data_IF_405560279429
#
_entry.id   IF_405560279429
#
_cell.length_a   1.000
_cell.length_b   1.000
_cell.length_c   1.000
_cell.angle_alpha   90.00
_cell.angle_beta   90.00
_cell.angle_gamma   90.00
#
_symmetry.space_group_name_H-M   'P 1'
#
loop_
_entity.id
_entity.type
_entity.pdbx_description
1 polymer ?
#
# COMPACT_ATOMS: atom_id res chain seq x y z
N UNK A 1 2.53 -19.66 -26.34
CA UNK A 1 3.97 -18.23 -25.89
C UNK A 1 3.98 -17.83 -24.44
N UNK A 2 5.75 -17.85 -24.57
CA UNK A 2 5.91 -17.50 -23.30
C UNK A 2 5.49 -16.01 -22.51
N UNK A 3 5.52 -15.91 -21.25
CA UNK A 3 5.09 -14.60 -20.33
C UNK A 3 6.63 -14.03 -20.44
N UNK A 4 7.01 -13.18 -21.31
CA UNK A 4 8.35 -12.96 -20.97
C UNK A 4 8.40 -11.70 -19.88
N UNK A 5 9.47 -11.74 -19.49
CA UNK A 5 9.52 -10.52 -18.39
C UNK A 5 10.56 -9.54 -18.31
N UNK A 6 10.81 -8.99 -19.22
CA UNK A 6 12.07 -7.77 -19.48
C UNK A 6 12.68 -7.59 -18.28
N UNK A 7 13.82 -8.23 -17.94
CA UNK A 7 14.86 -7.70 -16.49
C UNK A 7 15.80 -6.87 -16.70
N UNK A 8 15.98 -5.91 -17.41
CA UNK A 8 16.36 -4.67 -17.66
C UNK A 8 16.39 -3.94 -16.49
N UNK A 9 17.56 -3.64 -15.87
CA UNK A 9 17.18 -2.78 -14.59
C UNK A 9 16.78 -1.23 -14.79
N UNK A 10 16.79 -0.48 -15.77
CA UNK A 10 16.76 0.68 -16.03
C UNK A 10 15.37 1.04 -16.47
N UNK A 11 15.17 -0.13 -17.21
CA UNK A 11 13.60 -0.51 -17.87
C UNK A 11 12.62 -0.66 -16.95
N UNK A 12 13.16 -1.72 -15.65
CA UNK A 12 12.21 -1.88 -14.59
C UNK A 12 12.07 -1.28 -14.05
N UNK A 13 12.87 0.24 -13.80
CA UNK A 13 12.79 1.58 -12.56
C UNK A 13 12.32 2.41 -13.16
N UNK A 14 12.45 2.38 -14.95
CA UNK A 14 11.57 3.55 -15.62
C UNK A 14 10.14 2.92 -15.85
N UNK A 15 9.62 2.16 -15.79
CA UNK A 15 8.66 1.22 -15.46
C UNK A 15 7.97 1.79 -14.43
N UNK A 16 8.68 1.36 -13.25
CA UNK A 16 7.75 2.14 -11.91
C UNK A 16 8.19 3.53 -11.78
N UNK A 17 8.63 4.41 -12.45
CA UNK A 17 8.63 5.97 -12.55
C UNK A 17 7.32 6.18 -13.46
N UNK A 18 7.25 5.39 -14.62
CA UNK A 18 6.02 5.64 -15.11
C UNK A 18 4.49 5.76 -14.46
N UNK A 19 4.45 4.04 -13.60
CA UNK A 19 3.32 4.25 -13.02
C UNK A 19 3.39 4.80 -12.01
N UNK A 20 3.97 5.52 -11.35
CA UNK A 20 4.00 7.00 -10.08
C UNK A 20 3.59 7.90 -10.94
N UNK A 21 4.47 8.03 -12.06
CA UNK A 21 3.63 9.73 -12.58
C UNK A 21 1.92 9.63 -13.07
N UNK A 22 1.47 8.68 -13.38
CA UNK A 22 0.62 8.15 -14.10
C UNK A 22 -0.49 8.17 -12.91
N UNK A 23 -0.32 7.29 -11.81
CA UNK A 23 -0.83 7.21 -10.68
C UNK A 23 -1.19 8.71 -10.01
N UNK A 24 -0.53 9.55 -10.25
CA UNK A 24 -0.18 10.93 -9.59
C UNK A 24 -1.46 11.73 -10.61
N UNK A 25 -0.94 11.77 -11.61
CA UNK A 25 -1.93 12.42 -12.56
C UNK A 25 -3.55 11.66 -12.31
N UNK A 26 -3.55 10.55 -11.80
CA UNK A 26 -5.42 10.20 -11.53
C UNK A 26 -5.51 11.06 -10.66
N UNK A 27 -5.16 10.92 -9.43
CA UNK A 27 -5.25 10.98 -7.83
C UNK A 27 -5.16 12.72 -7.77
N UNK A 28 -4.85 13.11 -8.82
CA UNK A 28 -5.07 14.81 -9.00
C UNK A 28 -5.72 15.23 -10.26
N UNK A 29 -6.68 14.76 -10.54
CA UNK A 29 -7.93 14.97 -11.46
C UNK A 29 -9.10 14.54 -10.55
N UNK A 30 -8.84 13.21 -9.45
CA UNK A 30 -10.00 13.08 -8.83
C UNK A 30 -9.93 14.04 -7.07
N UNK A 31 -8.79 14.67 -6.79
CA UNK A 31 -8.65 15.41 -6.14
C UNK A 31 -9.63 17.33 -6.75
N UNK A 32 -9.25 18.08 -7.88
CA UNK A 32 -9.11 18.36 -8.21
C UNK A 32 -11.37 18.44 -8.26
N UNK A 33 -12.03 17.28 -9.39
CA UNK A 33 -13.12 17.03 -9.15
C UNK A 33 -13.75 17.42 -8.18
N UNK A 34 -13.37 16.42 -6.84
CA UNK A 34 -13.57 16.51 -5.30
C UNK A 34 -13.87 17.78 -5.01
N UNK A 35 -12.52 19.06 -5.01
CA UNK A 35 -12.47 19.88 -5.01
C UNK A 35 -13.59 20.95 -5.51
N UNK A 36 -13.85 21.27 -6.25
CA UNK A 36 -14.95 21.73 -7.20
C UNK A 36 -16.15 21.72 -6.74
N UNK A 37 -16.51 19.91 -6.05
CA UNK A 37 -17.62 19.39 -5.73
C UNK A 37 -17.98 20.14 -4.24
N UNK A 38 -16.84 20.65 -4.04
CA UNK A 38 -16.87 20.78 -2.24
C UNK A 38 -16.38 22.29 -2.13
N UNK A 39 -15.82 23.38 -3.18
CA UNK A 39 -16.07 24.57 -2.95
C UNK A 39 -16.97 25.30 -2.29
N UNK A 40 -17.84 25.01 -2.04
CA UNK A 40 -19.01 25.86 -1.81
C UNK A 40 -19.68 25.31 -0.62
N UNK A 41 -18.99 23.58 -0.25
CA UNK A 41 -20.03 23.54 0.98
C UNK A 41 -18.99 23.17 2.72
N UNK A 42 -18.58 24.32 2.86
CA UNK A 42 -17.87 24.59 3.82
C UNK A 42 -18.18 23.77 4.92
N UNK A 43 -19.41 23.38 5.32
CA UNK A 43 -19.79 22.20 6.22
C UNK A 43 -19.31 21.02 6.08
N UNK A 44 -18.36 20.69 5.35
CA UNK A 44 -17.61 19.46 5.32
C UNK A 44 -16.05 19.99 5.62
N UNK A 45 -15.81 20.81 6.35
CA UNK A 45 -14.04 21.18 6.57
C UNK A 45 -13.91 20.47 7.74
N UNK A 46 -15.09 19.81 8.71
CA UNK A 46 -14.46 19.07 9.88
C UNK A 46 -14.11 17.14 8.73
N UNK A 47 -14.06 17.24 7.99
CA UNK A 47 -13.74 15.73 7.28
C UNK A 47 -12.82 15.81 6.06
N UNK A 48 -11.87 14.48 6.22
CA UNK A 48 -10.94 14.71 5.29
C UNK A 48 -11.52 13.39 4.48
N UNK A 49 -11.13 13.05 3.35
CA UNK A 49 -10.65 12.27 2.18
C UNK A 49 -9.83 12.02 1.62
N UNK A 50 -9.00 10.34 2.19
CA UNK A 50 -7.78 10.36 2.11
C UNK A 50 -8.02 8.73 1.05
N UNK A 51 -7.54 8.32 0.02
CA UNK A 51 -7.43 6.86 -0.48
C UNK A 51 -6.35 6.04 0.19
N UNK A 52 -6.27 4.81 -0.36
CA UNK A 52 -5.60 3.74 0.61
C UNK A 52 -5.20 3.06 -0.56
N UNK A 53 -4.44 2.00 -0.04
CA UNK A 53 -3.42 0.51 -0.51
C UNK A 53 -2.84 0.98 -1.76
N UNK A 54 -3.13 0.76 -3.14
CA UNK A 54 -1.80 0.93 -4.27
C UNK A 54 -2.39 2.03 -4.53
N UNK A 55 -3.46 2.64 -4.77
CA UNK A 55 -3.63 3.83 -5.16
C UNK A 55 -3.27 5.10 -4.17
N UNK A 56 -2.59 5.16 -2.76
CA UNK A 56 -1.83 5.81 -1.91
C UNK A 56 -0.28 5.72 -2.17
N UNK A 57 0.06 4.00 -2.56
CA UNK A 57 1.55 3.80 -2.90
C UNK A 57 2.06 4.83 -4.05
N UNK A 58 0.83 4.88 -5.06
CA UNK A 58 0.99 4.97 -6.48
C UNK A 58 1.52 3.94 -7.62
N UNK A 59 1.05 3.06 -7.04
CA UNK A 59 1.41 1.54 -7.63
C UNK A 59 0.45 0.86 -8.62
N UNK A 60 -0.61 2.09 -8.66
CA UNK A 60 -1.79 1.29 -9.88
C UNK A 60 -1.22 1.91 -11.50
N UNK A 61 -1.28 0.84 -12.36
CA UNK A 61 -1.27 1.40 -13.34
C UNK A 61 -3.14 1.67 -13.40
N UNK A 62 -3.13 3.15 -13.92
CA UNK A 62 -4.33 3.37 -14.08
C UNK A 62 -4.77 2.80 -15.54
N UNK A 63 -5.19 1.89 -15.57
CA UNK A 63 -5.88 1.23 -16.76
C UNK A 63 -7.43 1.10 -16.88
N UNK A 64 -8.46 1.72 -17.36
CA UNK A 64 -9.98 1.72 -17.37
C UNK A 64 -10.16 0.31 -17.15
N UNK A 65 -9.70 -0.62 -18.00
CA UNK A 65 -10.09 -2.40 -17.93
C UNK A 65 -8.98 -2.89 -16.59
N UNK A 66 -8.43 -2.38 -16.41
CA UNK A 66 -7.76 -3.08 -15.08
C UNK A 66 -8.65 -3.05 -13.71
N UNK A 67 -10.25 -2.24 -13.77
CA UNK A 67 -10.54 -2.33 -12.87
C UNK A 67 -9.83 -1.86 -11.20
N UNK A 68 -8.83 -1.59 -11.16
CA UNK A 68 -7.97 -0.92 -10.08
C UNK A 68 -9.17 0.22 -9.49
N UNK A 69 -10.00 -0.73 -8.62
CA UNK A 69 -11.22 0.73 -7.88
C UNK A 69 -10.50 1.02 -7.00
N UNK A 70 -10.35 2.53 -7.22
CA UNK A 70 -10.28 2.92 -5.36
C UNK A 70 -10.80 3.04 -4.42
N UNK A 71 -10.38 2.66 -3.32
CA UNK A 71 -10.46 2.76 -1.65
C UNK A 71 -10.60 4.06 -0.90
N UNK A 72 -11.19 4.59 -0.12
CA UNK A 72 -11.24 5.83 0.37
C UNK A 72 -11.60 5.62 1.53
N UNK A 73 -10.59 6.40 2.51
CA UNK A 73 -11.01 6.65 3.87
C UNK A 73 -11.72 8.08 3.97
N UNK A 74 -13.22 7.89 4.33
CA UNK A 74 -13.46 9.48 5.09
C UNK A 74 -13.13 9.52 6.06
N UNK A 75 -12.51 10.43 7.11
CA UNK A 75 -12.98 10.35 8.25
C UNK A 75 -13.55 12.00 8.88
N UNK A 76 -14.35 11.95 9.87
CA UNK A 76 -14.87 13.05 10.62
C UNK A 76 -14.15 13.40 11.86
N UNK A 77 -14.34 14.45 11.74
CA UNK A 77 -14.09 15.35 13.64
C UNK A 77 -15.40 15.90 13.90
N UNK A 78 -16.23 15.15 14.44
CA UNK A 78 -17.52 15.93 15.38
C UNK A 78 -17.12 17.49 15.39
N UNK A 79 -16.20 17.36 16.83
CA UNK A 79 -16.26 18.78 17.39
C UNK A 79 -15.41 19.88 16.48
N UNK A 80 -15.10 19.86 15.14
CA UNK A 80 -14.90 20.91 14.62
C UNK A 80 -16.11 21.56 13.63
N UNK A 81 -17.36 20.80 13.59
CA UNK A 81 -18.49 20.91 12.80
C UNK A 81 -18.77 22.74 13.11
N UNK A 82 -19.11 23.27 11.85
CA UNK A 82 -18.95 24.79 12.00
C UNK A 82 -20.57 24.18 11.96
N UNK A 83 -20.85 25.47 12.96
CA UNK A 83 -22.47 25.59 13.56
C UNK A 83 -23.41 25.90 11.84
N UNK A 84 -23.62 24.84 11.35
CA UNK A 84 -24.89 25.10 10.24
C UNK A 84 -26.13 24.47 10.57
N UNK A 85 -27.07 25.17 9.81
CA UNK A 85 -28.40 24.75 9.72
C UNK A 85 -28.80 23.06 9.61
N UNK A 86 -27.78 22.40 9.00
CA UNK A 86 -27.99 21.22 8.22
C UNK A 86 -26.61 20.47 8.13
N UNK A 87 -26.15 20.40 9.61
CA UNK A 87 -24.74 19.27 9.85
C UNK A 87 -25.14 17.95 8.59
N UNK A 88 -24.09 17.89 8.09
CA UNK A 88 -23.96 16.81 7.06
C UNK A 88 -22.63 15.81 7.84
N UNK A 89 -23.40 14.56 7.64
CA UNK A 89 -22.46 13.38 8.40
C UNK A 89 -21.27 13.21 7.07
N UNK A 90 -20.37 12.10 6.95
CA UNK A 90 -19.77 11.56 6.52
C UNK A 90 -19.89 10.60 5.55
N UNK A 91 -21.29 10.22 6.01
CA UNK A 91 -22.01 9.06 4.84
C UNK A 91 -23.31 10.45 3.66
N UNK A 92 -23.32 11.37 4.25
CA UNK A 92 -23.83 12.28 3.37
C UNK A 92 -22.53 12.94 2.53
N UNK A 93 -21.49 12.87 2.73
CA UNK A 93 -20.39 13.37 1.83
C UNK A 93 -20.09 11.89 1.07
N UNK A 94 -19.96 11.16 1.36
CA UNK A 94 -19.53 9.88 0.70
C UNK A 94 -20.49 9.64 -0.51
N UNK A 95 -21.88 9.97 -0.57
CA UNK A 95 -23.05 9.77 -1.16
C UNK A 95 -23.10 11.35 -2.58
N UNK A 96 -22.68 11.92 -1.96
CA UNK A 96 -22.21 13.23 -3.00
C UNK A 96 -20.81 12.75 -3.57
N UNK A 97 -19.43 12.31 -2.91
CA UNK A 97 -18.78 11.83 -3.88
C UNK A 97 -19.19 10.59 -4.98
N UNK A 98 -19.64 9.90 -4.70
CA UNK A 98 -20.13 8.32 -5.21
C UNK A 98 -20.99 8.47 -6.22
N UNK A 99 -21.94 9.61 -6.34
CA UNK A 99 -22.38 10.33 -7.48
C UNK A 99 -22.27 11.32 -8.41
N UNK A 100 -21.09 11.84 -7.89
CA UNK A 100 -20.66 13.19 -8.98
C UNK A 100 -19.53 12.36 -9.48
N UNK A 101 -18.24 11.96 -8.64
CA UNK A 101 -17.01 11.54 -9.43
C UNK A 101 -17.30 9.79 -10.53
N UNK A 102 -16.70 10.25 -11.96
CA UNK A 102 -16.91 9.35 -12.68
C UNK A 102 -15.92 8.26 -12.35
N UNK A 103 -14.95 7.62 -11.66
CA UNK A 103 -14.22 6.68 -11.20
C UNK A 103 -14.46 5.45 -10.60
N UNK A 104 -14.41 4.72 -11.06
CA UNK A 104 -14.93 3.32 -10.05
C UNK A 104 -14.61 3.36 -8.72
N UNK A 105 -15.47 3.57 -8.01
CA UNK A 105 -15.09 3.45 -6.14
C UNK A 105 -15.56 2.36 -5.84
N UNK A 106 -14.26 1.25 -5.60
CA UNK A 106 -14.96 -0.18 -4.99
C UNK A 106 -15.82 0.13 -3.66
N UNK A 107 -14.93 1.15 -2.58
CA UNK A 107 -15.15 1.20 -1.24
C UNK A 107 -15.24 2.69 -0.59
N UNK A 108 -15.65 2.42 0.50
CA UNK A 108 -15.88 3.72 1.28
C UNK A 108 -15.50 2.84 2.41
N UNK A 109 -14.59 3.12 3.19
CA UNK A 109 -14.50 3.38 4.88
C UNK A 109 -14.38 4.27 5.20
N UNK A 110 -15.83 4.52 6.65
CA UNK A 110 -15.85 5.58 7.18
C UNK A 110 -15.37 6.20 8.27
N UNK A 111 -14.91 7.02 9.47
CA UNK A 111 -14.21 6.85 10.50
C UNK A 111 -14.73 8.25 11.60
N UNK A 112 -15.06 7.94 12.27
CA UNK A 112 -15.40 9.40 13.31
C UNK A 112 -14.10 9.33 14.63
N UNK A 113 -13.67 10.53 14.65
CA UNK A 113 -12.48 10.47 15.23
C UNK A 113 -12.98 10.40 16.70
N UNK A 114 -12.48 9.86 17.84
CA UNK A 114 -13.20 9.98 19.26
C UNK A 114 -14.10 8.93 19.82
N UNK A 115 -14.53 8.12 18.53
CA UNK A 115 -15.22 6.70 18.44
C UNK A 115 -14.97 5.89 18.14
N UNK A 116 -13.83 5.75 16.68
CA UNK A 116 -13.28 4.52 16.51
C UNK A 116 -12.17 4.58 16.27
N UNK A 117 -11.42 3.55 17.02
CA UNK A 117 -10.05 3.14 16.45
C UNK A 117 -9.64 3.13 15.12
N UNK A 118 -8.76 4.36 14.78
CA UNK A 118 -8.02 4.62 13.62
C UNK A 118 -7.14 3.88 13.00
N UNK A 119 -6.53 2.97 13.68
CA UNK A 119 -5.10 2.07 13.23
C UNK A 119 -6.44 0.52 12.75
N UNK A 120 -7.69 0.08 13.35
CA UNK A 120 -8.40 -0.91 12.99
C UNK A 120 -8.98 -0.09 11.32
N UNK A 121 -8.96 -1.73 10.70
CA UNK A 121 -9.90 -1.54 9.09
C UNK A 121 -11.35 -2.33 9.61
N UNK A 122 -11.96 -1.44 9.15
CA UNK A 122 -13.57 -1.69 9.38
C UNK A 122 -14.16 -1.48 10.43
N UNK A 123 -13.31 -0.74 12.08
CA UNK A 123 -13.73 -0.85 13.16
C UNK A 123 -13.62 -2.04 13.68
N UNK A 124 -12.67 -3.29 13.00
CA UNK A 124 -12.53 -4.71 13.44
C UNK A 124 -11.36 -4.42 14.05
N UNK A 125 -11.55 -4.84 15.59
CA UNK A 125 -10.11 -4.75 16.38
C UNK A 125 -8.83 -5.99 15.89
N UNK A 126 -9.91 -6.61 15.53
CA UNK A 126 -8.38 -8.20 14.73
C UNK A 126 -7.97 -7.62 13.56
N UNK A 127 -8.55 -7.01 13.00
CA UNK A 127 -7.93 -6.31 11.46
C UNK A 127 -6.92 -4.73 11.47
N UNK A 128 -5.81 -4.83 12.65
CA UNK A 128 -5.31 -3.70 12.52
C UNK A 128 -4.22 -3.45 11.73
N UNK A 129 -4.42 -2.62 11.17
CA UNK A 129 -3.74 -1.95 9.94
C UNK A 129 -3.35 -0.71 9.72
N UNK A 130 -2.76 0.35 10.43
CA UNK A 130 -2.37 1.41 11.09
C UNK A 130 -1.90 2.22 9.57
N UNK A 131 -1.25 1.38 8.52
CA UNK A 131 -0.48 2.32 7.28
C UNK A 131 -1.87 2.76 6.77
N UNK A 132 -3.14 1.49 6.76
CA UNK A 132 -4.20 1.72 6.12
C UNK A 132 -4.73 3.78 6.36
N UNK A 133 -4.19 4.45 7.23
CA UNK A 133 -4.76 6.09 7.70
C UNK A 133 -3.12 6.49 7.61
N UNK A 134 -2.50 6.23 8.19
CA UNK A 134 -0.91 6.46 8.59
C UNK A 134 -0.20 7.03 7.49
N UNK A 135 -0.64 6.29 6.20
CA UNK A 135 0.18 6.39 4.43
C UNK A 135 -0.58 6.89 3.62
N UNK A 136 -1.73 7.10 4.33
CA UNK A 136 -3.05 7.37 2.95
C UNK A 136 -2.30 8.89 2.56
N UNK A 137 -3.12 8.67 1.20
CA UNK A 137 -2.38 10.08 0.52
C UNK A 137 -3.62 10.84 0.51
N UNK A 138 -3.92 12.08 1.01
CA UNK A 138 -5.21 12.75 1.17
C UNK A 138 -5.26 13.27 -0.02
N UNK A 139 -6.90 13.29 -0.73
CA UNK A 139 -7.46 13.62 -1.10
C UNK A 139 -8.43 14.90 -1.93
N UNK A 140 -8.70 15.04 -0.55
CA UNK A 140 -9.27 16.56 -0.05
C UNK A 140 -9.37 16.95 1.84
N UNK A 141 -8.24 18.10 1.67
CA UNK A 141 -8.54 17.58 3.56
C UNK A 141 -8.43 19.28 3.99
N UNK A 142 -7.93 19.17 5.32
CA UNK A 142 -7.68 20.52 5.77
C UNK A 142 -5.90 20.09 6.48
N UNK A 143 -5.11 20.80 6.15
CA UNK A 143 -3.79 20.55 6.77
C UNK A 143 -3.79 20.40 7.82
N UNK A 144 -4.47 20.99 8.88
CA UNK A 144 -3.94 20.85 10.30
C UNK A 144 -5.02 19.71 10.25
N UNK A 145 -6.10 19.44 10.39
CA UNK A 145 -6.90 18.03 10.96
C UNK A 145 -5.91 16.63 10.22
N UNK A 146 -5.61 17.08 8.42
CA UNK A 146 -4.78 15.62 8.60
C UNK A 146 -3.26 15.60 9.48
N UNK A 147 -2.50 16.70 9.33
CA UNK A 147 -1.52 16.77 10.50
C UNK A 147 -2.01 15.84 11.75
N UNK A 148 -2.70 16.76 12.54
CA UNK A 148 -3.56 15.75 13.52
C UNK A 148 -4.04 14.89 13.78
N UNK A 149 -4.61 14.17 12.44
CA UNK A 149 -5.29 12.72 12.43
C UNK A 149 -3.67 12.21 12.53
N UNK A 150 -2.25 12.11 11.65
CA UNK A 150 -1.71 11.45 11.80
C UNK A 150 -1.12 11.23 13.10
N UNK A 151 -1.02 12.42 13.84
CA UNK A 151 -0.44 12.53 15.29
C UNK A 151 -1.44 11.35 15.93
N UNK A 152 -2.39 11.79 16.07
CA UNK A 152 -3.26 10.31 16.73
C UNK A 152 -3.08 9.16 15.98
N UNK A 153 -2.79 8.40 14.87
CA UNK A 153 -2.90 7.55 14.64
C UNK A 153 -1.06 7.02 15.09
N UNK A 154 -0.19 8.28 15.21
CA UNK A 154 0.65 7.98 15.64
C UNK A 154 0.87 7.30 17.16
N UNK A 155 -0.10 8.11 18.21
CA UNK A 155 -0.11 7.84 19.68
C UNK A 155 -0.99 6.58 19.95
N UNK A 156 -2.02 6.25 18.98
CA UNK A 156 -2.32 4.29 18.83
C UNK A 156 -1.48 3.64 18.34
N UNK A 157 0.00 3.86 17.74
CA UNK A 157 0.68 3.09 17.47
C UNK A 157 1.58 2.33 18.63
N UNK A 158 1.88 3.83 19.45
CA UNK A 158 2.50 3.71 20.53
C UNK A 158 2.09 3.22 21.42
N UNK A 159 0.50 3.46 21.80
CA UNK A 159 -0.08 2.51 22.90
C UNK A 159 -0.40 1.17 22.47
N UNK A 160 -0.03 0.64 21.74
CA UNK A 160 -0.50 -0.95 21.01
C UNK A 160 0.57 -1.21 20.73
N UNK A 161 0.94 -1.86 22.15
CA UNK A 161 2.45 -2.66 21.96
C UNK A 161 2.81 -3.93 21.71
N UNK A 162 1.41 -4.54 21.20
CA UNK A 162 1.23 -5.77 20.75
C UNK A 162 0.79 -5.46 18.76
N UNK A 163 1.04 -4.20 18.26
CA UNK A 163 1.09 -4.21 17.27
C UNK A 163 2.38 -4.46 16.29
N UNK A 164 3.78 -4.71 16.75
CA UNK A 164 4.96 -4.71 16.55
C UNK A 164 4.41 -6.41 16.43
N UNK A 165 4.03 -7.02 17.46
CA UNK A 165 4.04 -8.85 17.10
C UNK A 165 2.61 -9.04 16.08
N UNK A 166 1.52 -8.44 15.76
CA UNK A 166 0.95 -8.68 14.92
C UNK A 166 1.99 -8.49 13.56
N UNK A 167 2.24 -7.94 13.30
CA UNK A 167 3.22 -7.22 11.77
C UNK A 167 4.47 -8.41 11.47
N UNK A 168 5.07 -8.72 12.92
CA UNK A 168 5.96 -10.28 12.95
C UNK A 168 5.44 -11.06 12.65
N UNK A 169 4.23 -11.52 12.93
CA UNK A 169 3.34 -12.68 12.83
C UNK A 169 3.05 -13.06 11.14
N UNK A 170 2.94 -11.55 10.53
CA UNK A 170 2.15 -11.56 9.26
C UNK A 170 3.57 -11.80 8.32
N UNK A 171 4.76 -11.34 8.55
CA UNK A 171 5.88 -11.46 8.31
C UNK A 171 6.15 -13.08 8.27
N UNK A 172 5.95 -13.24 9.19
CA UNK A 172 6.41 -15.23 9.68
C UNK A 172 5.78 -15.77 8.52
N UNK A 173 4.23 -15.09 8.35
CA UNK A 173 3.26 -15.95 7.47
C UNK A 173 4.11 -16.35 6.09
N UNK A 174 4.46 -15.08 5.62
CA UNK A 174 5.35 -14.85 4.31
C UNK A 174 6.24 -15.50 4.10
N UNK A 175 7.31 -15.71 5.24
CA UNK A 175 8.67 -16.53 4.59
C UNK A 175 7.86 -17.86 5.02
N UNK A 176 7.08 -18.72 6.01
CA UNK A 176 6.93 -19.77 5.39
C UNK A 176 6.19 -19.94 3.80
N UNK A 177 5.53 -19.44 3.92
CA UNK A 177 5.49 -19.59 2.05
C UNK A 177 6.06 -19.60 1.08
N UNK A 178 7.54 -19.03 1.38
CA UNK A 178 8.63 -19.39 0.68
C UNK A 178 8.86 -20.72 0.36
N UNK A 179 9.06 -21.34 1.93
CA UNK A 179 9.58 -22.75 2.10
C UNK A 179 8.95 -23.91 1.89
N UNK A 180 7.95 -23.85 1.16
CA UNK A 180 6.57 -24.48 1.06
C UNK A 180 6.39 -24.69 -0.53
N UNK A 181 6.55 -23.41 -1.44
CA UNK A 181 5.53 -22.93 -2.31
C UNK A 181 4.47 -22.84 -1.96
N UNK A 182 3.93 -23.11 -1.15
CA UNK A 182 2.77 -23.33 -1.09
C UNK A 182 1.74 -22.28 0.15
N UNK A 183 0.89 -21.55 -0.36
CA UNK A 183 0.36 -20.47 0.85
C UNK A 183 -0.71 -20.69 1.03
N UNK A 184 -0.84 -20.46 2.17
CA UNK A 184 -2.57 -20.32 2.79
C UNK A 184 -2.99 -19.33 3.49
N UNK A 185 -4.64 -19.04 1.98
CA UNK A 185 -5.20 -17.53 2.59
C UNK A 185 -6.82 -17.81 2.74
N UNK A 186 -6.80 -16.84 4.06
CA UNK A 186 -8.58 -17.32 4.05
C UNK A 186 -8.79 -19.00 4.24
N UNK A 187 -7.85 -20.02 4.51
CA UNK A 187 -7.61 -21.46 4.67
C UNK A 187 -7.61 -22.38 3.65
N UNK A 188 -7.56 -21.60 2.48
CA UNK A 188 -7.48 -22.12 0.93
C UNK A 188 -5.93 -22.46 0.83
N UNK A 189 -5.33 -23.24 0.26
CA UNK A 189 -4.00 -23.80 0.37
C UNK A 189 -3.94 -23.60 -0.97
N UNK A 190 -2.59 -22.55 -1.43
CA UNK A 190 -2.21 -22.68 -3.16
C UNK A 190 -0.77 -22.27 -3.34
N UNK A 191 -0.91 -23.05 -4.47
CA UNK A 191 0.82 -22.59 -5.23
C UNK A 191 1.10 -21.66 -5.28
N UNK A 192 2.43 -21.09 -5.37
CA UNK A 192 2.12 -19.37 -5.50
C UNK A 192 2.97 -19.79 -6.89
N UNK A 193 3.68 -20.71 -7.47
CA UNK A 193 4.65 -20.69 -8.71
C UNK A 193 5.08 -22.04 -8.28
N UNK A 194 5.69 -22.54 -9.78
CA UNK A 194 6.41 -23.79 -10.01
C UNK A 194 8.03 -23.23 -10.73
N UNK A 195 9.01 -22.82 -10.32
CA UNK A 195 9.99 -21.94 -10.59
C UNK A 195 10.79 -23.54 -11.35
N UNK A 196 11.09 -24.68 -11.18
CA UNK A 196 11.29 -25.75 -11.97
C UNK A 196 11.17 -26.15 -13.02
N UNK A 197 9.30 -25.87 -13.21
CA UNK A 197 8.83 -26.10 -14.44
C UNK A 197 8.50 -24.65 -15.13
N UNK A 198 8.76 -23.48 -14.58
CA UNK A 198 8.92 -22.18 -15.10
C UNK A 198 7.34 -21.76 -15.28
N UNK A 199 6.81 -22.25 -14.61
CA UNK A 199 5.28 -21.46 -14.28
C UNK A 199 5.38 -20.43 -12.52
N UNK A 200 4.56 -19.56 -13.35
CA UNK A 200 3.77 -18.46 -12.52
C UNK A 200 2.35 -18.58 -12.29
N UNK A 201 1.96 -18.70 -11.51
CA UNK A 201 0.12 -18.65 -10.89
C UNK A 201 -0.43 -17.08 -10.99
N UNK A 202 -1.14 -16.93 -11.21
CA UNK A 202 -2.27 -15.60 -10.72
C UNK A 202 -3.64 -16.08 -11.01
N UNK A 203 -4.61 -16.14 -9.81
CA UNK A 203 -6.06 -16.53 -9.91
C UNK A 203 -6.35 -15.76 -8.12
N UNK A 204 -7.00 -14.75 -8.74
CA UNK A 204 -7.52 -13.35 -7.58
C UNK A 204 -8.94 -13.99 -7.43
N UNK A 205 -9.49 -15.00 -7.92
CA UNK A 205 -10.79 -15.53 -7.52
C UNK A 205 -10.51 -16.44 -6.37
N UNK A 206 -9.61 -17.14 -5.80
CA UNK A 206 -8.85 -17.98 -5.18
C UNK A 206 -7.84 -17.47 -4.50
N UNK A 207 -7.91 -16.36 -4.70
CA UNK A 207 -6.75 -15.50 -3.85
C UNK A 207 -5.48 -15.93 -3.95
N UNK A 208 -4.88 -16.58 -5.15
CA UNK A 208 -3.97 -16.68 -5.71
C UNK A 208 -3.06 -15.57 -6.10
N UNK A 209 -2.83 -14.37 -5.54
CA UNK A 209 -2.28 -13.18 -5.60
C UNK A 209 -0.58 -13.46 -5.30
N UNK A 210 0.46 -14.28 -5.37
CA UNK A 210 1.33 -14.55 -4.46
C UNK A 210 2.32 -13.40 -4.84
N UNK A 211 2.60 -13.04 -6.20
CA UNK A 211 3.41 -11.62 -6.37
C UNK A 211 2.39 -10.14 -5.30
N UNK A 212 1.72 -10.28 -5.44
CA UNK A 212 1.12 -9.73 -4.45
C UNK A 212 1.14 -9.60 -2.82
N UNK A 213 1.12 -11.11 -2.13
CA UNK A 213 0.97 -11.34 -0.70
C UNK A 213 3.08 -11.68 -0.56
N UNK A 214 4.05 -11.71 -2.13
CA UNK A 214 4.85 -12.29 -1.44
C UNK A 214 5.83 -12.26 -3.04
N UNK A 215 6.64 -11.06 -2.97
CA UNK A 215 7.53 -10.46 -2.31
C UNK A 215 6.78 -8.95 -1.70
N UNK A 216 6.21 -8.41 -2.62
CA UNK A 216 5.81 -7.07 -2.38
C UNK A 216 4.82 -6.89 -0.89
N UNK A 217 4.23 -7.21 -0.46
CA UNK A 217 3.56 -6.93 1.02
C UNK A 217 5.07 -7.38 2.09
N UNK A 218 5.77 -8.06 1.91
CA UNK A 218 7.21 -8.18 2.48
C UNK A 218 8.21 -6.90 2.66
N UNK A 219 8.35 -6.53 1.59
CA UNK A 219 8.66 -5.15 1.71
C UNK A 219 8.29 -4.28 2.35
N UNK A 220 6.10 -4.17 1.79
CA UNK A 220 6.02 -3.04 2.30
C UNK A 220 6.15 -3.15 4.03
N UNK A 221 5.60 -4.43 4.49
CA UNK A 221 5.69 -4.48 6.32
C UNK A 221 6.85 -4.58 6.49
N UNK A 222 7.80 -4.57 5.94
CA UNK A 222 9.15 -4.39 6.64
C UNK A 222 9.29 -2.56 6.99
N UNK A 223 9.10 -2.59 5.92
CA UNK A 223 9.10 -0.63 5.85
C UNK A 223 8.20 -0.24 6.52
N UNK A 224 6.53 -0.81 7.07
CA UNK A 224 5.84 0.03 8.14
C UNK A 224 6.38 -0.82 9.30
N UNK A 225 7.17 -1.48 9.63
CA UNK A 225 7.31 -2.52 10.64
C UNK A 225 8.63 -1.52 11.35
N UNK A 226 9.84 -1.41 10.73
CA UNK A 226 10.75 -0.49 10.66
C UNK A 226 10.39 1.50 11.01
N UNK A 227 9.41 1.82 10.71
CA UNK A 227 8.52 2.68 10.87
C UNK A 227 8.51 2.76 12.01
N UNK A 228 7.36 2.24 12.50
CA UNK A 228 6.27 1.69 13.62
C UNK A 228 7.71 1.74 15.25
N UNK A 229 8.94 1.14 14.58
CA UNK A 229 9.73 0.93 15.76
C UNK A 229 10.43 2.42 15.89
N UNK A 230 10.73 2.99 15.19
CA UNK A 230 11.38 4.23 14.67
C UNK A 230 10.51 5.46 15.57
N UNK A 231 9.01 5.35 15.23
CA UNK A 231 8.55 6.28 16.01
C UNK A 231 8.31 5.86 17.66
N UNK A 232 8.55 4.60 18.21
CA UNK A 232 8.77 4.46 19.55
C UNK A 232 9.76 5.06 19.77
N UNK A 233 10.72 4.83 19.50
CA UNK A 233 12.47 4.97 19.41
C UNK A 233 12.63 6.78 19.76
N UNK A 234 12.19 7.74 18.28
CA UNK A 234 12.32 8.89 18.65
C UNK A 234 11.27 10.14 19.37
N UNK A 235 10.45 9.23 19.39
CA UNK A 235 8.73 10.55 20.25
C UNK A 235 8.66 10.84 18.77
N UNK A 236 7.18 11.10 18.97
CA UNK A 236 6.72 11.66 17.32
C UNK A 236 7.01 12.91 17.29
N UNK A 237 7.83 13.38 16.41
CA UNK A 237 8.12 14.89 16.16
C UNK A 237 7.21 14.83 14.67
N UNK A 238 6.45 15.78 14.65
CA UNK A 238 5.24 15.74 13.64
C UNK A 238 6.20 16.09 12.33
N UNK A 239 7.05 16.76 12.23
CA UNK A 239 7.57 16.96 11.19
C UNK A 239 8.10 15.63 10.27
N UNK A 240 8.54 14.49 10.98
CA UNK A 240 9.34 13.38 10.52
C UNK A 240 7.93 12.42 10.03
N UNK A 241 7.07 12.47 10.88
CA UNK A 241 5.61 11.70 10.05
C UNK A 241 4.90 12.80 8.43
N UNK A 242 5.10 13.99 8.82
CA UNK A 242 4.42 14.74 7.36
C UNK A 242 5.51 15.04 6.64
N UNK A 243 7.14 14.43 6.44
CA UNK A 243 7.63 14.54 5.70
C UNK A 243 7.94 13.09 4.76
N UNK A 244 6.95 12.08 5.36
CA UNK A 244 6.96 10.73 4.94
C UNK A 244 7.04 10.42 3.10
N UNK A 245 7.62 9.89 2.60
CA UNK A 245 6.77 9.62 0.67
C UNK A 245 6.21 8.37 1.05
N UNK A 246 5.29 8.66 0.20
CA UNK A 246 3.69 7.93 0.16
C UNK A 246 4.62 6.65 -0.90
N UNK A 247 5.20 6.50 -1.81
CA UNK A 247 5.69 5.67 -2.79
C UNK A 247 6.95 4.99 -2.24
N UNK A 248 6.80 3.47 -2.04
CA UNK A 248 7.80 2.74 -1.44
C UNK A 248 8.84 2.77 -2.01
N UNK A 249 9.23 3.16 -3.74
CA UNK A 249 10.64 3.08 -3.78
C UNK A 249 11.11 4.54 -3.20
N UNK A 250 10.55 5.79 -3.27
CA UNK A 250 10.78 6.97 -2.34
C UNK A 250 10.89 6.76 -1.19
N UNK A 251 9.98 5.90 -0.43
CA UNK A 251 10.45 5.95 0.76
C UNK A 251 11.53 4.88 1.34
N UNK A 252 11.94 4.02 0.52
CA UNK A 252 13.25 3.15 0.58
C UNK A 252 14.57 4.27 0.50
N UNK A 253 14.52 5.19 -0.56
CA UNK A 253 15.37 5.91 -0.40
C UNK A 253 15.76 7.44 1.15
N UNK A 254 14.47 7.38 1.48
CA UNK A 254 14.22 8.34 2.47
C UNK A 254 14.69 7.91 4.02
N UNK A 255 14.44 6.42 3.93
CA UNK A 255 14.76 5.33 5.07
C UNK A 255 16.67 5.25 4.78
N UNK A 256 17.27 5.61 3.75
CA UNK A 256 18.49 5.45 3.51
C UNK A 256 18.73 6.80 4.05
N UNK A 257 18.46 7.87 3.46
CA UNK A 257 19.10 8.98 3.64
C UNK A 257 19.22 9.77 4.95
N UNK A 258 18.16 9.63 5.90
CA UNK A 258 17.96 9.73 6.86
C UNK A 258 18.68 8.49 7.91
N UNK A 259 19.71 8.02 7.44
CA UNK A 259 20.30 6.61 8.41
C UNK A 259 19.47 6.01 9.22
N UNK A 260 18.36 5.60 8.72
CA UNK A 260 17.33 4.63 9.44
C UNK A 260 17.78 3.18 9.04
N UNK A 261 18.19 2.89 8.10
CA UNK A 261 18.28 1.55 7.28
C UNK A 261 19.96 1.24 7.50
N UNK A 262 20.57 -0.27 8.43
CA UNK A 262 21.49 -0.26 8.04
C UNK A 262 21.93 -0.99 6.32
N UNK A 263 21.31 -0.55 5.15
CA UNK A 263 22.16 -1.23 4.23
C UNK A 263 22.92 -0.23 3.12
N UNK A 264 23.91 -0.92 2.54
CA UNK A 264 24.35 -0.40 1.53
C UNK A 264 23.81 0.05 0.51
N UNK A 265 24.42 1.10 -0.04
CA UNK A 265 24.03 1.97 -1.84
C UNK A 265 23.55 0.32 -2.56
N UNK A 266 24.65 -0.35 -2.32
CA UNK A 266 23.99 -1.79 -3.64
C UNK A 266 22.66 -2.52 -2.93
N UNK A 267 22.72 -2.47 -1.70
CA UNK A 267 21.77 -3.61 -1.37
C UNK A 267 20.60 -2.77 -1.34
N UNK A 268 20.43 -1.25 -1.19
CA UNK A 268 19.33 -0.74 -1.29
C UNK A 268 18.65 -0.34 -2.78
N UNK A 269 19.76 -0.23 -3.41
CA UNK A 269 19.22 -0.48 -5.39
C UNK A 269 18.72 -1.70 -5.49
N UNK A 270 19.87 -2.64 -5.16
CA UNK A 270 19.04 -4.22 -5.34
C UNK A 270 17.41 -4.46 -4.76
N UNK A 271 16.95 -3.58 -3.84
CA UNK A 271 16.18 -4.49 -3.16
C UNK A 271 14.98 -2.71 -4.01
N UNK A 272 15.20 -1.99 -4.23
CA UNK A 272 14.27 -1.17 -5.04
C UNK A 272 13.85 -1.81 -6.18
N UNK A 273 15.25 -2.38 -7.18
CA UNK A 273 15.29 -3.37 -8.36
C UNK A 273 14.31 -4.45 -8.48
N UNK A 274 14.51 -5.01 -7.01
CA UNK A 274 13.47 -6.27 -6.63
C UNK A 274 11.68 -5.76 -6.62
N UNK A 275 11.69 -4.76 -5.82
CA UNK A 275 10.15 -4.01 -5.80
C UNK A 275 9.83 -3.84 -7.16
N UNK A 276 10.14 -3.00 -8.05
CA UNK A 276 10.53 -2.89 -9.00
C UNK A 276 9.90 -3.80 -10.16
N UNK A 277 10.95 -4.60 -10.22
CA UNK A 277 10.42 -6.00 -10.94
C UNK A 277 9.13 -6.70 -10.62
N UNK A 278 8.65 -7.09 -9.13
CA UNK A 278 7.46 -7.67 -8.80
C UNK A 278 6.39 -6.60 -9.13
N UNK A 279 6.50 -5.95 -8.79
CA UNK A 279 5.41 -4.74 -9.04
C UNK A 279 5.02 -4.94 -10.49
N UNK A 280 5.58 -4.92 -11.63
CA UNK A 280 5.77 -5.14 -13.34
C UNK A 280 5.67 -6.25 -13.17
N UNK A 281 5.97 -7.51 -12.82
CA UNK A 281 5.51 -8.81 -12.81
C UNK A 281 3.36 -8.71 -12.51
N UNK A 282 3.51 -8.40 -11.44
CA UNK A 282 1.91 -8.21 -10.73
C UNK A 282 0.98 -7.60 -11.86
N UNK A 283 1.33 -6.55 -12.41
CA UNK A 283 0.56 -6.03 -13.29
C UNK A 283 0.45 -6.54 -14.37
N UNK A 284 1.69 -7.30 -15.22
CA UNK A 284 1.84 -7.68 -16.45
C UNK A 284 0.31 -9.32 -15.96
N UNK A 285 0.08 -9.80 -14.92
CA UNK A 285 -0.56 -10.65 -14.71
C UNK A 285 -1.83 -10.70 -14.58
N UNK A 286 -1.76 -9.38 -14.16
CA UNK A 286 -3.77 -8.81 -13.80
C UNK A 286 -3.63 -8.70 -14.99
N UNK A 287 -3.15 -8.05 -16.47
CA UNK A 287 -3.25 -7.43 -17.59
C UNK A 287 -3.92 -8.86 -18.42
N UNK A 288 -2.85 -9.54 -18.01
CA UNK A 288 -2.95 -11.33 -19.12
C UNK A 288 -4.49 -11.81 -18.13
N UNK A 289 -4.74 -11.92 -17.45
CA UNK A 289 -5.82 -12.36 -16.45
C UNK A 289 -6.85 -11.81 -16.98
N UNK A 290 -6.97 -10.18 -17.05
CA UNK A 290 -8.14 -9.28 -17.33
C UNK A 290 -8.88 -9.45 -18.79
N UNK A 291 -7.46 -10.07 -20.08
CA UNK A 291 -8.07 -10.56 -21.08
C UNK A 291 -8.00 -11.83 -21.89
N UNK A 292 -7.31 -12.31 -20.99
CA UNK A 292 -7.46 -13.75 -21.23
C UNK A 292 -7.75 -15.05 -20.40
N UNK A 293 -8.42 -14.47 -19.04
CA UNK A 293 -9.07 -15.11 -17.90
C UNK A 293 -7.75 -16.50 -17.94
N UNK A 294 -6.57 -16.61 -18.27
CA UNK A 294 -5.22 -17.12 -17.75
C UNK A 294 -5.02 -17.31 -16.39
N UNK A 295 -4.81 -18.09 -15.82
CA UNK A 295 -4.19 -18.56 -14.52
C UNK A 295 -2.70 -19.17 -14.14
N UNK A 296 -2.17 -19.61 -15.03
CA UNK A 296 -1.50 -19.95 -14.98
C UNK A 296 -0.16 -19.18 -16.25
N UNK A 297 1.30 -19.27 -16.09
CA UNK A 297 1.71 -18.48 -17.09
C UNK A 297 3.16 -19.16 -17.11
N UNK A 298 3.83 -19.16 -18.00
CA UNK A 298 5.10 -20.05 -18.90
C UNK A 298 6.09 -18.81 -19.00
N UNK A 299 7.32 -18.80 -17.78
CA UNK A 299 8.28 -18.46 -18.25
C UNK A 299 9.96 -18.32 -18.69
N UNK A 300 10.37 -17.96 -19.14
CA UNK A 300 11.87 -18.14 -19.37
C UNK A 300 12.71 -19.41 -18.45
N UNK A 301 13.44 -19.93 -18.39
CA UNK A 301 14.71 -20.49 -17.44
C UNK A 301 15.25 -19.48 -17.23
N UNK A 302 15.87 -18.39 -17.62
CA UNK A 302 16.39 -17.36 -17.17
C UNK A 302 15.45 -16.50 -16.15
N UNK A 303 13.81 -16.03 -16.85
CA UNK A 303 13.57 -15.42 -15.53
C UNK A 303 13.14 -16.35 -14.71
N UNK A 304 13.29 -17.28 -14.70
CA UNK A 304 12.59 -18.26 -13.37
C UNK A 304 14.04 -18.45 -12.51
N UNK A 305 14.93 -18.59 -12.87
CA UNK A 305 16.21 -18.35 -12.01
C UNK A 305 16.51 -16.72 -11.64
N UNK A 306 16.29 -16.24 -11.91
CA UNK A 306 16.23 -14.44 -11.75
C UNK A 306 15.11 -14.19 -10.60
N UNK A 307 14.12 -15.06 -10.52
CA UNK A 307 12.97 -14.39 -9.80
C UNK A 307 13.28 -15.41 -8.45
N UNK A 308 14.55 -16.74 -8.49
CA UNK A 308 14.91 -17.55 -7.67
C UNK A 308 15.78 -16.92 -6.58
N UNK A 309 16.74 -16.21 -7.68
CA UNK A 309 17.42 -15.48 -7.14
C UNK A 309 17.44 -14.44 -5.66
N UNK A 310 16.25 -13.42 -6.74
CA UNK A 310 15.96 -12.10 -5.78
C UNK A 310 14.89 -12.53 -4.78
N UNK A 311 14.25 -14.05 -4.71
CA UNK A 311 13.61 -14.50 -3.61
C UNK A 311 14.29 -14.93 -2.68
N UNK A 312 15.31 -15.46 -2.93
CA UNK A 312 16.29 -15.43 -1.86
C UNK A 312 16.94 -14.80 -1.31
N UNK A 313 17.84 -13.59 -1.93
CA UNK A 313 18.17 -12.25 -1.42
C UNK A 313 17.01 -12.06 -0.49
N UNK A 314 15.88 -11.55 -0.93
CA UNK A 314 14.73 -11.22 0.21
C UNK A 314 14.58 -11.61 1.72
N UNK A 315 14.65 -13.26 0.99
CA UNK A 315 14.88 -14.00 2.76
C UNK A 315 16.27 -14.22 3.15
N UNK A 316 16.80 -13.67 2.71
CA UNK A 316 18.05 -13.89 3.57
C UNK A 316 18.88 -12.31 3.98
N UNK A 317 18.66 -11.79 3.64
CA UNK A 317 19.18 -10.09 3.44
C UNK A 317 18.09 -9.21 3.64
N UNK A 318 16.86 -9.43 3.37
CA UNK A 318 16.03 -7.99 3.62
C UNK A 318 15.43 -8.28 4.76
N UNK A 319 16.21 -8.20 6.33
CA UNK A 319 15.35 -8.53 7.74
C UNK A 319 15.00 -6.80 7.88
N UNK A 320 14.00 -6.99 8.77
CA UNK A 320 13.64 -5.93 9.74
C UNK A 320 14.55 -5.24 10.45
N UNK A 321 15.46 -6.36 11.28
CA UNK A 321 16.82 -5.76 11.99
C UNK A 321 17.95 -5.65 11.27
N UNK A 322 18.45 -6.00 9.65
CA UNK A 322 18.84 -4.55 8.92
C UNK A 322 18.59 -3.53 8.64
N UNK A 323 17.15 -3.56 8.38
CA UNK A 323 16.72 -2.02 8.05
C UNK A 323 16.52 -1.03 9.74
N UNK A 324 17.08 -1.82 10.68
CA UNK A 324 17.16 -0.62 11.40
C UNK A 324 18.13 -0.49 12.18
N UNK A 325 18.69 0.86 12.75
CA UNK A 325 20.10 1.38 13.61
C UNK A 325 18.70 1.17 14.70
N UNK A 326 19.20 0.56 15.75
CA UNK A 326 19.13 0.17 17.30
C UNK A 326 19.37 1.91 17.73
#
# INVERSE_FOLDING_TARGET
MSFCIESDKENVLNYSRMVKKTSERRNSRIADSIDQLLQNRKWYRNKIIMTTWSDWRLENKSHEWLRSNMEFIIVEKPELEIYSQHPKSAEDLCRVVSRNVSFLLDWIELKTIGSDKLISFENDNNLVFPTRIWDSLPVWWNNELYSWLRRMVSEEILSNKKLSTYFKKRLDVHNRAQKNWKSNFKNKKFEMYDLDNNLLFYDPENANEWVKYWPLRVIQYSLALALMRKIRNIWAHPDFIDSLPTNILDRLDFFKDNWYAKLSQWEMDHIKYIYAYFLKIYHQLQFEYAFSEKTEFLITKDDSQDIKQMLIYLSESFWVEKLLKT
#
